data_IF_051460810295
#
_entry.id   IF_051460810295
#
_cell.length_a   1.000
_cell.length_b   1.000
_cell.length_c   1.000
_cell.angle_alpha   90.00
_cell.angle_beta   90.00
_cell.angle_gamma   90.00
#
_symmetry.space_group_name_H-M   'P 1'
#
loop_
_entity.id
_entity.type
_entity.pdbx_description
1 polymer ?
#
# COMPACT_ATOMS: atom_id res chain seq x y z
N UNK A 1 16.45 -1.43 -13.61
CA UNK A 1 15.48 -2.29 -13.21
C UNK A 1 14.44 -2.76 -14.88
N UNK A 2 14.76 -4.32 -15.13
CA UNK A 2 13.93 -4.87 -16.16
C UNK A 2 12.43 -4.05 -16.38
N UNK A 3 12.22 -3.69 -17.44
CA UNK A 3 10.66 -3.14 -18.21
C UNK A 3 9.98 -4.40 -17.78
N UNK A 4 8.22 -4.09 -17.09
CA UNK A 4 7.27 -5.38 -17.66
C UNK A 4 7.11 -5.56 -19.61
N UNK A 5 6.52 -6.82 -19.43
CA UNK A 5 6.13 -7.13 -20.71
C UNK A 5 4.98 -6.76 -20.83
N UNK A 6 4.20 -6.15 -22.29
CA UNK A 6 3.05 -6.11 -22.04
C UNK A 6 1.95 -6.71 -21.84
N UNK A 7 2.50 -8.79 -21.87
CA UNK A 7 1.60 -9.32 -21.28
C UNK A 7 1.62 -9.22 -19.22
N UNK A 8 2.65 -9.06 -19.13
CA UNK A 8 2.89 -8.85 -17.92
C UNK A 8 1.84 -7.68 -17.29
N UNK A 9 2.02 -6.70 -17.86
CA UNK A 9 0.84 -5.54 -17.53
C UNK A 9 -0.49 -5.63 -17.65
N UNK A 10 -1.00 -6.43 -18.77
CA UNK A 10 -2.18 -6.86 -18.60
C UNK A 10 -2.66 -8.41 -17.82
N UNK A 11 -1.52 -9.51 -17.37
CA UNK A 11 -2.11 -9.74 -16.22
C UNK A 11 -2.07 -9.22 -14.93
N UNK A 12 -1.41 -8.03 -14.97
CA UNK A 12 -1.55 -7.60 -13.80
C UNK A 12 -2.96 -6.71 -13.22
N UNK A 13 -3.27 -6.22 -14.69
CA UNK A 13 -4.31 -5.14 -14.15
C UNK A 13 -5.65 -6.48 -14.57
N UNK A 14 -5.79 -7.25 -15.30
CA UNK A 14 -7.01 -8.43 -14.98
C UNK A 14 -6.88 -9.28 -13.61
N UNK A 15 -5.71 -9.21 -12.80
CA UNK A 15 -5.85 -9.06 -11.82
C UNK A 15 -6.33 -8.32 -10.39
N UNK A 16 -6.38 -7.47 -10.77
CA UNK A 16 -6.84 -6.37 -9.54
C UNK A 16 -8.24 -6.45 -9.19
N UNK A 17 -8.41 -6.52 -7.90
CA UNK A 17 -9.98 -6.22 -7.25
C UNK A 17 -11.16 -6.16 -8.36
N UNK A 18 -12.47 -6.14 -8.06
CA UNK A 18 -13.61 -5.73 -8.59
C UNK A 18 -13.94 -4.95 -7.28
N UNK A 19 -14.55 -3.95 -7.43
CA UNK A 19 -15.84 -3.05 -6.94
C UNK A 19 -15.42 -2.72 -5.94
N UNK A 20 -14.18 -1.95 -6.26
CA UNK A 20 -13.29 -1.02 -5.23
C UNK A 20 -13.32 0.48 -5.56
N UNK A 21 -14.07 1.36 -4.76
CA UNK A 21 -13.65 2.62 -4.67
C UNK A 21 -12.67 3.29 -5.73
N UNK A 22 -12.80 4.20 -6.86
CA UNK A 22 -11.98 4.83 -8.13
C UNK A 22 -11.44 6.14 -7.32
N UNK A 23 -10.30 6.54 -7.58
CA UNK A 23 -10.05 7.96 -7.65
C UNK A 23 -10.61 9.11 -8.03
N UNK A 24 -9.40 10.31 -7.53
CA UNK A 24 -9.98 11.37 -8.20
C UNK A 24 -10.68 11.63 -9.93
N UNK A 25 -10.20 10.70 -10.41
CA UNK A 25 -10.67 10.67 -11.87
C UNK A 25 -11.79 9.82 -12.12
N UNK A 26 -12.54 9.00 -10.86
CA UNK A 26 -13.71 8.10 -10.92
C UNK A 26 -13.09 7.04 -11.94
N UNK A 27 -11.93 6.64 -12.60
CA UNK A 27 -11.80 5.49 -13.51
C UNK A 27 -11.82 4.35 -12.20
N UNK A 28 -12.39 3.82 -12.58
CA UNK A 28 -12.44 2.25 -12.24
C UNK A 28 -11.65 0.92 -12.36
N UNK A 29 -11.29 -0.20 -11.73
CA UNK A 29 -10.44 -1.10 -12.14
C UNK A 29 -11.42 -2.09 -13.33
N UNK A 30 -12.73 -2.14 -13.59
CA UNK A 30 -13.30 -2.51 -14.02
C UNK A 30 -13.01 -1.75 -15.87
N UNK A 31 -13.01 -0.41 -15.62
CA UNK A 31 -12.58 0.39 -16.85
C UNK A 31 -11.19 -0.17 -17.62
N UNK A 32 -10.26 -0.19 -16.68
CA UNK A 32 -8.76 -0.38 -16.75
C UNK A 32 -9.25 -1.71 -17.55
N UNK A 33 -9.40 -2.72 -17.11
CA UNK A 33 -9.58 -4.01 -17.65
C UNK A 33 -10.13 -4.59 -18.85
N UNK A 34 -11.22 -3.61 -18.95
CA UNK A 34 -12.24 -3.66 -20.07
C UNK A 34 -11.84 -2.60 -21.47
N UNK A 35 -10.23 -2.21 -21.11
CA UNK A 35 -9.66 -1.35 -22.09
C UNK A 35 -9.29 -2.15 -23.57
N UNK A 36 -8.99 -1.84 -24.23
CA UNK A 36 -8.88 -2.73 -25.36
C UNK A 36 -7.50 -2.40 -25.67
N UNK A 37 -6.66 -3.39 -26.84
CA UNK A 37 -5.11 -3.54 -26.63
C UNK A 37 -4.52 -2.31 -27.12
N UNK A 38 -5.06 -1.73 -27.83
CA UNK A 38 -4.34 -0.41 -28.10
C UNK A 38 -3.99 0.36 -27.03
N UNK A 39 -5.14 0.50 -25.80
CA UNK A 39 -5.09 1.87 -25.25
C UNK A 39 -4.42 0.81 -23.92
N UNK A 40 -4.31 -0.84 -23.68
CA UNK A 40 -3.66 -0.78 -22.55
C UNK A 40 -1.82 -0.69 -23.18
N UNK A 41 -1.54 -1.28 -24.30
CA UNK A 41 -0.41 -0.81 -24.93
C UNK A 41 0.04 0.60 -24.47
N UNK A 42 -0.96 1.51 -24.67
CA UNK A 42 -0.76 3.14 -24.71
C UNK A 42 -0.23 3.16 -22.79
N UNK A 43 -0.88 2.38 -21.89
CA UNK A 43 -0.97 2.55 -20.65
C UNK A 43 0.25 1.99 -20.22
N UNK A 44 0.80 0.75 -20.94
CA UNK A 44 1.95 0.09 -20.38
C UNK A 44 3.15 0.81 -21.18
N UNK A 45 3.20 1.59 -22.01
CA UNK A 45 4.71 2.88 -22.30
C UNK A 45 4.21 3.87 -21.85
N UNK A 46 2.99 4.10 -20.99
CA UNK A 46 2.83 5.40 -19.80
C UNK A 46 4.02 4.87 -18.49
N UNK A 47 3.53 3.58 -18.04
CA UNK A 47 4.44 3.17 -17.06
C UNK A 47 5.76 2.74 -17.05
N UNK A 48 6.13 2.43 -18.68
CA UNK A 48 7.88 2.40 -18.65
C UNK A 48 8.25 3.47 -18.74
N UNK A 49 7.58 5.39 -19.06
CA UNK A 49 8.31 6.38 -19.08
C UNK A 49 8.16 6.39 -17.60
N UNK A 50 7.20 6.02 -16.40
CA UNK A 50 7.52 6.18 -15.43
C UNK A 50 8.73 5.60 -14.80
N UNK A 51 9.18 4.22 -15.03
CA UNK A 51 10.09 3.83 -14.38
C UNK A 51 11.19 4.63 -14.85
N UNK A 52 11.46 5.10 -16.86
CA UNK A 52 12.60 5.61 -17.17
C UNK A 52 13.23 6.68 -16.38
N UNK A 53 11.98 7.46 -15.66
CA UNK A 53 11.88 8.83 -14.95
C UNK A 53 12.55 8.97 -13.77
N UNK A 54 12.23 7.18 -13.18
CA UNK A 54 11.92 7.40 -11.97
C UNK A 54 10.90 8.00 -11.00
N UNK A 55 9.81 8.31 -11.48
CA UNK A 55 8.81 9.54 -10.86
C UNK A 55 7.63 9.19 -11.58
N UNK A 56 6.72 9.91 -10.76
CA UNK A 56 5.23 9.74 -10.98
C UNK A 56 4.72 11.05 -11.17
N UNK A 57 3.47 10.70 -12.17
CA UNK A 57 2.58 11.80 -12.46
C UNK A 57 2.04 12.76 -11.60
N UNK A 58 2.57 14.11 -11.41
CA UNK A 58 1.58 14.84 -10.04
C UNK A 58 0.48 14.54 -10.06
N UNK A 59 -0.50 14.18 -10.76
CA UNK A 59 -2.05 14.02 -10.51
C UNK A 59 -2.34 12.67 -9.83
N UNK A 60 -1.64 11.47 -9.79
CA UNK A 60 -1.66 10.36 -9.29
C UNK A 60 -0.72 10.80 -7.72
N UNK A 61 -0.17 11.73 -7.65
CA UNK A 61 0.04 12.54 -6.00
C UNK A 61 -1.00 13.08 -5.43
N UNK A 62 -2.09 13.12 -6.09
CA UNK A 62 -3.07 13.66 -4.90
C UNK A 62 -4.31 12.63 -4.80
N UNK A 63 -4.94 12.93 -3.80
CA UNK A 63 -5.83 11.88 -3.20
C UNK A 63 -6.81 12.32 -2.59
N UNK A 64 -8.47 11.83 -2.75
CA UNK A 64 -9.46 12.36 -2.02
C UNK A 64 -9.83 11.33 -1.09
N UNK A 65 -9.95 11.95 0.66
CA UNK A 65 -10.41 11.38 1.92
C UNK A 65 -11.52 10.96 1.99
N UNK A 66 -12.01 9.55 2.26
CA UNK A 66 -13.22 9.63 2.94
C UNK A 66 -13.53 9.68 3.97
N UNK A 67 -14.65 9.67 5.08
CA UNK A 67 -14.32 9.02 6.13
C UNK A 67 -15.30 8.30 6.69
N UNK A 68 -14.95 6.90 6.59
CA UNK A 68 -15.64 6.01 7.09
C UNK A 68 -16.21 6.00 8.86
N UNK A 69 -17.23 6.16 8.99
CA UNK A 69 -17.77 6.23 10.87
C UNK A 69 -17.45 4.28 11.05
N UNK A 70 -16.92 4.29 12.55
CA UNK A 70 -17.00 3.37 13.23
C UNK A 70 -18.01 3.25 13.68
N UNK A 71 -18.10 2.04 14.47
CA UNK A 71 -19.51 1.78 14.64
C UNK A 71 -19.83 2.12 16.24
N UNK A 72 -19.28 3.30 16.09
CA UNK A 72 -19.77 4.44 17.49
C UNK A 72 -20.49 5.25 17.19
N UNK A 73 -21.21 6.12 18.08
CA UNK A 73 -21.84 7.29 17.78
C UNK A 73 -20.52 8.52 17.21
N UNK A 74 -20.98 9.15 15.96
CA UNK A 74 -19.33 10.34 15.86
C UNK A 74 -19.71 11.17 16.56
N UNK A 75 -20.73 11.85 17.09
CA UNK A 75 -20.28 13.20 18.36
C UNK A 75 -19.53 14.09 17.92
N UNK A 76 -19.53 14.76 16.26
CA UNK A 76 -18.68 15.43 15.73
C UNK A 76 -16.90 14.95 15.93
N UNK A 77 -16.62 13.66 16.57
CA UNK A 77 -15.33 13.20 16.81
C UNK A 77 -14.91 12.42 15.80
N UNK A 78 -13.86 13.51 14.96
CA UNK A 78 -12.79 12.64 13.82
C UNK A 78 -12.33 11.43 14.41
N UNK A 79 -11.83 11.29 15.90
CA UNK A 79 -11.49 9.90 16.17
C UNK A 79 -12.60 9.24 16.12
N UNK A 80 -13.75 8.87 15.97
CA UNK A 80 -14.65 8.04 15.84
C UNK A 80 -14.97 7.76 14.30
N UNK A 81 -13.97 8.16 13.54
CA UNK A 81 -13.97 7.74 12.03
C UNK A 81 -12.42 7.07 11.78
N UNK A 82 -12.63 6.57 10.48
CA UNK A 82 -11.68 5.52 9.29
C UNK A 82 -11.19 6.33 8.59
N UNK A 83 -10.14 7.23 8.46
CA UNK A 83 -10.11 8.08 7.11
C UNK A 83 -9.61 6.72 5.82
N UNK A 84 -10.09 6.69 4.97
CA UNK A 84 -9.70 6.01 3.61
C UNK A 84 -8.96 6.95 2.22
N UNK A 85 -7.91 6.61 1.98
CA UNK A 85 -7.66 7.35 0.98
C UNK A 85 -7.53 6.61 -0.87
N UNK A 86 -8.65 7.78 -1.04
CA UNK A 86 -8.93 7.34 -2.24
C UNK A 86 -7.74 7.68 -3.58
N UNK A 87 -6.93 6.69 -4.17
CA UNK A 87 -5.82 7.13 -4.94
C UNK A 87 -6.38 6.77 -6.45
N UNK A 88 -5.76 7.28 -7.40
CA UNK A 88 -5.83 6.72 -9.20
C UNK A 88 -5.67 5.72 -8.75
N UNK A 89 -6.84 5.32 -10.01
CA UNK A 89 -6.63 3.64 -10.31
C UNK A 89 -5.26 3.48 -10.98
N UNK A 90 -5.23 3.50 -11.75
CA UNK A 90 -3.85 3.58 -13.01
C UNK A 90 -2.39 3.64 -11.90
N UNK A 91 -2.48 4.41 -11.17
CA UNK A 91 -1.30 4.39 -10.40
C UNK A 91 -1.90 3.36 -9.19
N UNK A 92 -2.38 2.94 -8.70
CA UNK A 92 -2.57 1.39 -7.97
C UNK A 92 -2.30 0.13 -8.54
N UNK A 93 -2.63 0.55 -10.18
CA UNK A 93 -2.70 -0.72 -11.20
C UNK A 93 -0.84 -1.00 -11.40
N UNK A 94 -0.03 0.41 -11.26
CA UNK A 94 1.30 0.40 -11.46
C UNK A 94 1.85 -0.30 -10.31
N UNK A 95 1.67 0.41 -9.32
CA UNK A 95 2.68 0.15 -7.94
C UNK A 95 2.03 -1.25 -7.57
N UNK A 96 0.99 -2.23 -8.12
CA UNK A 96 0.29 -3.25 -7.71
C UNK A 96 1.82 -4.54 -8.29
N UNK A 97 2.18 -3.92 -9.78
CA UNK A 97 2.80 -4.38 -10.26
C UNK A 97 4.28 -4.48 -9.78
N UNK A 98 4.78 -3.75 -9.31
CA UNK A 98 5.80 -3.15 -9.02
C UNK A 98 6.14 -3.82 -7.60
N UNK A 99 4.68 -4.03 -6.60
CA UNK A 99 4.38 -4.88 -5.05
C UNK A 99 4.78 -6.26 -5.58
N UNK A 100 4.09 -7.00 -6.95
CA UNK A 100 4.09 -7.97 -7.00
C UNK A 100 5.75 -8.90 -7.64
N UNK A 101 6.49 -7.86 -8.05
CA UNK A 101 8.14 -8.07 -8.42
C UNK A 101 8.40 -8.16 -7.26
N UNK A 102 8.43 -7.17 -6.43
CA UNK A 102 9.23 -7.02 -5.21
C UNK A 102 9.14 -8.03 -4.26
N UNK A 103 7.73 -8.28 -4.11
CA UNK A 103 7.41 -9.26 -2.90
C UNK A 103 8.12 -10.72 -3.50
N UNK A 104 7.85 -11.34 -4.38
CA UNK A 104 9.11 -12.77 -5.31
C UNK A 104 10.07 -12.14 -4.75
N UNK A 105 10.98 -11.28 -5.13
CA UNK A 105 11.98 -11.29 -4.90
C UNK A 105 12.85 -11.13 -3.33
N UNK A 106 11.85 -10.52 -2.57
CA UNK A 106 11.94 -10.61 -1.32
C UNK A 106 11.66 -11.87 -0.81
N UNK A 107 10.73 -12.96 -1.18
CA UNK A 107 10.38 -14.04 -0.99
C UNK A 107 10.92 -15.10 -1.36
N UNK A 108 11.09 -15.38 -2.03
CA UNK A 108 12.85 -16.17 -3.07
C UNK A 108 13.99 -15.71 -2.73
N UNK A 109 14.46 -14.67 -2.31
CA UNK A 109 15.84 -14.30 -1.50
C UNK A 109 15.89 -14.75 -0.07
N UNK A 110 14.50 -14.77 0.84
CA UNK A 110 14.49 -14.79 2.46
C UNK A 110 15.09 -13.52 3.01
N UNK A 111 14.83 -12.25 2.21
CA UNK A 111 15.37 -11.21 2.49
C UNK A 111 15.00 -10.71 4.05
N UNK A 112 13.59 -11.17 4.09
CA UNK A 112 12.83 -10.50 5.19
C UNK A 112 12.67 -11.65 6.59
N UNK A 113 14.04 -11.67 7.51
CA UNK A 113 13.81 -12.65 8.59
C UNK A 113 12.87 -12.73 9.49
N UNK A 114 13.00 -13.50 10.52
CA UNK A 114 11.86 -13.52 11.79
C UNK A 114 10.61 -13.67 11.81
N UNK A 115 10.00 -13.62 12.89
CA UNK A 115 8.62 -13.92 13.01
C UNK A 115 8.24 -12.93 12.19
N UNK A 116 7.76 -12.49 10.91
CA UNK A 116 7.35 -11.58 10.55
C UNK A 116 5.95 -12.22 9.65
N UNK A 117 4.38 -12.66 10.16
CA UNK A 117 3.57 -13.07 9.53
C UNK A 117 2.26 -12.62 8.97
N UNK A 118 3.03 -11.26 8.43
CA UNK A 118 2.29 -10.14 7.58
C UNK A 118 2.58 -9.99 6.26
N UNK A 119 2.30 -9.24 5.38
CA UNK A 119 2.71 -8.66 3.97
C UNK A 119 3.19 -9.42 2.73
N UNK A 120 3.62 -10.64 3.35
CA UNK A 120 4.39 -11.72 2.06
C UNK A 120 3.28 -12.78 1.85
N UNK A 121 3.29 -12.91 0.55
CA UNK A 121 2.54 -13.91 0.46
C UNK A 121 2.78 -15.59 0.99
N UNK A 122 1.76 -16.19 1.26
CA UNK A 122 1.98 -17.42 2.10
C UNK A 122 1.47 -17.46 3.56
N UNK A 123 2.01 -16.16 3.85
CA UNK A 123 1.86 -16.06 6.06
C UNK A 123 0.61 -15.80 5.83
N UNK A 124 0.09 -16.30 6.90
CA UNK A 124 -1.45 -16.12 8.09
C UNK A 124 -1.13 -15.62 9.68
N UNK A 125 -2.07 -15.09 9.62
CA UNK A 125 -1.94 -14.71 11.17
C UNK A 125 -2.77 -15.61 12.12
N UNK A 126 -2.77 -17.01 11.81
CA UNK A 126 -3.17 -18.04 12.51
C UNK A 126 -1.56 -18.52 13.09
N UNK A 127 -0.83 -18.49 12.60
CA UNK A 127 0.67 -19.61 13.13
C UNK A 127 1.22 -18.54 14.11
N UNK A 128 1.17 -17.00 14.43
CA UNK A 128 1.45 -16.34 15.54
C UNK A 128 0.28 -16.63 16.67
N UNK A 129 -0.87 -16.89 16.36
CA UNK A 129 -2.05 -16.64 17.38
C UNK A 129 -1.64 -18.16 17.73
N UNK A 130 -1.64 -19.29 17.35
CA UNK A 130 -1.12 -20.83 17.47
C UNK A 130 0.19 -21.06 18.25
N UNK A 131 1.04 -20.11 17.40
CA UNK A 131 2.23 -20.08 18.65
C UNK A 131 1.84 -19.52 19.74
N UNK A 132 1.28 -17.89 20.21
CA UNK A 132 0.66 -17.69 21.72
C UNK A 132 0.27 -18.92 22.31
N UNK A 133 -0.82 -19.67 21.73
CA UNK A 133 -1.53 -20.59 22.04
C UNK A 133 -0.55 -21.82 22.98
N UNK A 134 0.43 -21.79 22.18
CA UNK A 134 1.06 -23.08 22.41
C UNK A 134 2.30 -23.05 23.36
N UNK A 135 2.92 -21.96 23.37
CA UNK A 135 3.40 -21.18 24.65
C UNK A 135 2.53 -21.13 25.91
N UNK A 136 1.32 -20.69 25.75
CA UNK A 136 0.67 -20.43 26.86
C UNK A 136 0.13 -21.79 27.46
N UNK A 137 -0.13 -23.28 26.66
CA UNK A 137 -0.35 -24.44 26.83
C UNK A 137 0.87 -25.15 27.67
N UNK A 138 2.15 -24.71 27.28
CA UNK A 138 3.41 -25.53 27.52
C UNK A 138 3.23 -24.57 28.71
N UNK A 139 2.90 -23.53 29.84
CA UNK A 139 3.62 -22.94 30.79
C UNK A 139 2.73 -23.53 31.84
N UNK A 140 1.18 -23.43 31.35
CA UNK A 140 0.46 -24.00 32.38
C UNK A 140 0.50 -24.96 32.72
N UNK A 141 1.22 -26.40 31.95
CA UNK A 141 1.38 -27.96 32.05
C UNK A 141 2.36 -28.14 32.47
N UNK A 142 3.57 -27.14 32.55
CA UNK A 142 5.01 -27.24 33.31
C UNK A 142 4.84 -26.71 34.56
N UNK A 143 3.80 -25.82 34.83
CA UNK A 143 3.30 -25.04 36.17
C UNK A 143 4.86 -23.38 35.92
N UNK A 144 5.26 -23.33 34.95
CA UNK A 144 6.01 -22.02 34.60
C UNK A 144 5.00 -20.51 34.37
N UNK A 145 5.69 -19.49 35.39
CA UNK A 145 5.63 -18.05 35.14
C UNK A 145 5.70 -18.10 33.39
N UNK A 146 4.66 -17.00 32.81
CA UNK A 146 4.63 -17.04 31.75
C UNK A 146 4.33 -15.16 31.48
N UNK A 147 5.19 -14.09 31.01
CA UNK A 147 4.77 -13.00 30.67
C UNK A 147 4.52 -12.74 29.58
N UNK A 148 3.63 -12.11 28.87
CA UNK A 148 3.09 -11.46 27.78
C UNK A 148 3.01 -10.11 27.51
N UNK A 149 3.80 -9.37 26.38
CA UNK A 149 3.85 -8.02 26.12
C UNK A 149 3.32 -7.76 24.60
N UNK A 150 1.85 -7.37 24.75
CA UNK A 150 1.84 -6.69 23.28
C UNK A 150 2.01 -5.77 23.32
N UNK A 151 2.50 -5.05 22.25
CA UNK A 151 3.04 -3.45 21.74
C UNK A 151 1.86 -3.29 20.37
N UNK A 152 1.32 -2.00 20.14
CA UNK A 152 0.05 -1.77 19.08
C UNK A 152 1.33 -0.11 18.66
N UNK A 153 1.43 -0.21 17.54
CA UNK A 153 2.10 1.20 16.94
C UNK A 153 0.71 2.57 16.12
N UNK A 154 0.75 3.25 17.11
CA UNK A 154 -0.51 4.13 16.67
C UNK A 154 -0.08 4.95 15.61
N UNK A 155 -1.06 4.84 15.06
CA UNK A 155 -0.62 5.48 13.61
C UNK A 155 0.13 5.03 12.38
N UNK A 156 0.97 3.70 12.76
CA UNK A 156 2.18 3.37 11.90
C UNK A 156 2.22 4.25 10.29
N UNK A 157 1.18 3.86 9.78
CA UNK A 157 1.20 4.49 8.47
C UNK A 157 1.51 6.01 8.31
N UNK A 158 0.64 6.61 8.98
CA UNK A 158 1.05 8.33 9.04
C UNK A 158 1.89 8.51 9.63
N UNK A 159 2.52 7.85 10.00
CA UNK A 159 3.86 8.32 10.92
C UNK A 159 5.36 7.93 10.55
N UNK A 160 5.47 7.08 9.16
CA UNK A 160 6.20 7.21 8.70
C UNK A 160 6.91 7.73 7.84
N UNK A 161 8.05 8.06 8.26
CA UNK A 161 9.15 9.82 7.63
C UNK A 161 9.98 8.93 6.54
N UNK A 162 9.65 9.49 5.24
CA UNK A 162 10.58 8.95 4.28
C UNK A 162 11.57 9.04 3.68
N UNK A 163 12.39 9.44 4.55
CA UNK A 163 14.15 9.52 4.77
C UNK A 163 14.37 8.34 5.27
N UNK A 164 13.41 7.99 6.40
CA UNK A 164 13.62 6.85 7.13
C UNK A 164 13.42 5.37 6.76
N UNK A 165 12.07 5.26 5.81
CA UNK A 165 11.87 4.61 4.70
C UNK A 165 12.97 4.28 3.61
N UNK A 166 13.44 4.80 2.69
CA UNK A 166 14.58 5.20 1.96
C UNK A 166 15.68 4.87 2.86
N UNK A 167 16.32 4.60 3.73
CA UNK A 167 16.97 4.28 4.31
C UNK A 167 16.79 3.08 4.98
N UNK A 168 15.77 2.25 5.07
CA UNK A 168 15.51 1.02 5.31
C UNK A 168 15.66 0.41 4.23
N UNK A 169 14.65 0.65 2.94
CA UNK A 169 15.24 0.49 2.02
C UNK A 169 16.38 -0.17 0.89
N UNK A 170 17.16 1.33 1.34
CA UNK A 170 18.78 0.59 1.05
C UNK A 170 19.36 -0.26 2.14
N UNK A 171 18.99 -0.57 3.36
CA UNK A 171 19.42 -1.45 4.02
C UNK A 171 19.46 -2.92 3.50
N UNK A 172 17.54 -3.53 3.45
CA UNK A 172 17.47 -4.63 2.34
C UNK A 172 17.54 -4.77 1.04
N UNK A 173 18.73 -3.43 0.46
CA UNK A 173 19.33 -3.58 -0.93
C UNK A 173 18.55 -3.29 -1.90
N UNK A 174 17.26 -2.86 -1.95
CA UNK A 174 16.50 -2.32 -3.19
C UNK A 174 17.44 -1.76 -3.71
N UNK A 175 17.37 -1.53 -4.95
CA UNK A 175 17.52 -0.97 -6.60
C UNK A 175 17.53 0.38 -6.02
N UNK A 176 17.85 1.34 -6.38
CA UNK A 176 18.21 2.78 -6.32
C UNK A 176 17.02 3.49 -7.07
N UNK A 177 17.19 2.83 -8.24
CA UNK A 177 15.80 3.25 -8.88
C UNK A 177 14.49 2.87 -9.04
N UNK A 178 14.20 1.90 -7.77
CA UNK A 178 13.10 1.76 -7.02
C UNK A 178 12.58 2.28 -5.97
N UNK A 179 13.58 2.69 -5.31
CA UNK A 179 13.46 3.54 -4.02
C UNK A 179 13.46 5.01 -4.53
N UNK A 180 13.58 5.39 -5.63
CA UNK A 180 13.27 6.69 -6.10
C UNK A 180 11.63 6.71 -6.65
N UNK A 181 11.70 6.02 -7.21
CA UNK A 181 10.06 5.92 -7.27
C UNK A 181 8.52 5.68 -6.87
N UNK A 182 9.40 4.82 -5.39
CA UNK A 182 8.82 5.33 -4.27
C UNK A 182 8.73 6.05 -3.38
N UNK A 183 9.76 6.57 -3.44
CA UNK A 183 9.90 8.18 -2.78
C UNK A 183 9.18 8.88 -3.69
N UNK A 184 9.21 9.10 -4.69
CA UNK A 184 8.25 10.25 -5.60
C UNK A 184 7.03 9.84 -5.24
N UNK A 185 6.56 8.81 -4.92
CA UNK A 185 4.98 8.35 -4.61
C UNK A 185 4.23 9.07 -3.66
N UNK A 186 5.33 9.58 -2.51
CA UNK A 186 4.92 10.03 -1.60
C UNK A 186 5.58 11.56 -0.55
N UNK A 187 5.99 12.15 -2.30
CA UNK A 187 6.60 13.50 -2.32
C UNK A 187 5.40 14.58 -2.91
N UNK A 188 5.83 15.39 -2.48
CA UNK A 188 4.68 16.53 -2.98
C UNK A 188 3.13 16.17 -3.27
N UNK A 189 2.44 15.45 -2.57
CA UNK A 189 1.32 14.79 -2.26
C UNK A 189 0.03 16.19 -1.72
N UNK A 190 -0.70 15.97 -2.36
CA UNK A 190 -2.05 17.12 -2.09
C UNK A 190 -3.20 16.22 -1.86
N UNK A 191 -3.74 16.41 -0.84
CA UNK A 191 -5.05 15.85 0.10
C UNK A 191 -6.38 16.58 -0.45
N UNK A 192 -7.60 16.00 -1.11
CA UNK A 192 -8.80 17.09 -0.17
C UNK A 192 -9.82 15.82 0.76
N UNK A 193 -10.37 16.65 1.67
CA UNK A 193 -11.80 15.35 2.03
C UNK A 193 -12.66 15.61 1.55
N UNK A 194 -13.98 14.45 1.44
CA UNK A 194 -15.01 14.47 0.61
C UNK A 194 -16.23 15.00 2.48
N UNK A 195 -16.71 15.93 1.84
CA UNK A 195 -17.80 15.91 2.78
C UNK A 195 -19.27 16.32 2.45
N UNK A 196 -19.87 16.72 3.39
CA UNK A 196 -21.63 16.54 2.42
C UNK A 196 -21.97 17.68 1.39
N UNK A 197 -21.12 18.87 2.05
CA UNK A 197 -20.75 20.02 0.92
C UNK A 197 -20.14 20.02 -0.41
N UNK A 198 -18.97 18.46 -0.42
CA UNK A 198 -18.71 19.19 -1.29
C UNK A 198 -17.03 18.76 -1.44
N UNK A 199 -16.53 18.92 -1.94
CA UNK A 199 -14.70 18.38 -1.42
C UNK A 199 -13.75 19.78 -0.56
N UNK A 200 -13.14 19.65 0.35
CA UNK A 200 -12.32 20.50 1.07
C UNK A 200 -11.49 21.45 -0.18
N UNK A 201 -10.72 22.76 0.10
CA UNK A 201 -9.79 23.04 0.13
C UNK A 201 -8.63 22.12 -0.16
N UNK A 202 -7.70 21.85 -1.27
CA UNK A 202 -6.70 20.99 -0.79
C UNK A 202 -5.85 21.49 0.02
N UNK A 203 -5.09 19.97 0.94
CA UNK A 203 -3.91 20.48 1.53
C UNK A 203 -2.33 19.44 1.41
N UNK A 204 -1.29 20.35 1.83
CA UNK A 204 -0.28 19.10 0.95
C UNK A 204 -0.11 18.56 2.49
N UNK A 205 0.61 16.86 2.21
CA UNK A 205 0.39 15.74 2.94
C UNK A 205 2.34 15.80 3.31
N UNK A 206 2.50 16.17 4.30
CA UNK A 206 4.29 16.08 5.10
C UNK A 206 4.87 15.09 5.48
N UNK A 207 3.98 14.29 6.17
CA UNK A 207 4.14 12.55 6.35
C UNK A 207 3.59 11.60 5.93
N UNK A 208 3.58 10.48 6.64
CA UNK A 208 3.07 9.11 6.22
C UNK A 208 3.13 8.42 5.47
N UNK A 209 2.23 7.53 4.58
CA UNK A 209 2.34 6.92 3.47
C UNK A 209 0.81 6.64 3.32
N UNK A 210 0.37 6.22 2.11
CA UNK A 210 -0.70 5.94 1.66
C UNK A 210 -1.40 4.26 2.14
#
# INVERSE_FOLDING_TARGET
MKYPTLDEWIDNVKSLPNNKASGPSGISYEMLKNLNEDNQSFLHAFICVCMDLNDIPDEWKKATIYLIPKPKLFFANLTNTRPIMLLETPRKAFISLLNRRLSRILKNNNVLKGNQFAALPGNSTFEPIRMINEIIQDAKENNKELWLLSQDLGKAYDRVNIFMLEKAMKRIKILPNFIKIISSLFKNRQNQVITAYGLTDPYDVLIGID
#
